data_IF_453678287496
#
_entry.id   IF_453678287496
#
_cell.length_a   1.000
_cell.length_b   1.000
_cell.length_c   1.000
_cell.angle_alpha   90.00
_cell.angle_beta   90.00
_cell.angle_gamma   90.00
#
_symmetry.space_group_name_H-M   'P 1'
#
loop_
_entity.id
_entity.type
_entity.pdbx_description
1 polymer ?
#
# COMPACT_ATOMS: atom_id res chain seq x y z
N UNK A 1 -7.94 2.57 7.54
CA UNK A 1 -6.72 3.07 7.44
C UNK A 1 -6.11 2.69 5.57
N UNK A 2 -5.60 4.04 5.53
CA UNK A 2 -4.85 3.72 3.79
C UNK A 2 -3.37 4.06 4.20
N UNK A 3 -2.63 3.13 3.45
CA UNK A 3 -1.47 3.17 3.13
C UNK A 3 -1.13 4.01 1.89
N UNK A 4 0.36 4.44 1.66
CA UNK A 4 1.17 5.13 0.66
C UNK A 4 2.24 4.67 0.50
N UNK A 5 2.09 4.11 -1.19
CA UNK A 5 3.04 3.83 -1.68
C UNK A 5 4.44 5.15 -1.74
N UNK A 6 5.35 5.28 -0.97
CA UNK A 6 6.26 6.44 -1.28
C UNK A 6 7.08 6.47 -2.16
N UNK A 7 7.10 5.56 -3.22
CA UNK A 7 7.70 6.12 -4.46
C UNK A 7 7.16 6.03 -5.71
N UNK A 8 6.05 5.69 -5.95
CA UNK A 8 5.06 6.00 -6.87
C UNK A 8 3.71 6.81 -6.32
N UNK A 9 3.04 6.91 -5.35
CA UNK A 9 1.96 7.76 -4.30
C UNK A 9 0.56 6.51 -5.00
N UNK A 10 0.89 5.72 -4.70
CA UNK A 10 -0.39 4.63 -4.48
C UNK A 10 -1.01 4.24 -3.44
N UNK A 11 -2.25 4.69 -3.72
CA UNK A 11 -2.88 4.76 -2.09
C UNK A 11 -3.98 3.55 -2.37
N UNK A 12 -3.34 2.27 -0.77
CA UNK A 12 -3.93 1.39 -0.51
C UNK A 12 -5.43 1.59 0.28
N UNK A 13 -6.57 1.03 0.47
CA UNK A 13 -7.66 1.52 1.26
C UNK A 13 -7.94 0.15 1.32
N UNK A 14 -7.49 -0.13 3.04
CA UNK A 14 -7.54 -1.42 4.07
C UNK A 14 -9.13 -1.16 3.97
N UNK A 15 -10.13 -0.11 3.80
CA UNK A 15 -11.63 -0.60 4.46
C UNK A 15 -12.52 -0.59 2.90
N UNK A 16 -11.66 -1.06 1.98
CA UNK A 16 -12.39 -1.71 0.64
C UNK A 16 -11.71 -2.69 0.41
N UNK A 17 -10.28 -2.60 0.25
CA UNK A 17 -9.42 -3.51 0.35
C UNK A 17 -9.46 -4.77 0.88
N UNK A 18 -9.67 -4.74 1.98
CA UNK A 18 -8.84 -5.39 3.17
C UNK A 18 -7.67 -5.21 3.49
N UNK A 19 -7.17 -6.27 4.39
CA UNK A 19 -5.87 -6.25 5.39
C UNK A 19 -5.46 -5.90 4.04
N UNK A 20 -4.14 -5.79 4.08
CA UNK A 20 -2.66 -5.68 3.02
C UNK A 20 -1.86 -7.06 3.86
N UNK A 21 -2.03 -7.95 2.62
CA UNK A 21 -1.02 -9.49 2.95
C UNK A 21 0.38 -8.30 3.14
N UNK A 22 0.94 -9.83 3.78
CA UNK A 22 2.38 -9.93 4.19
C UNK A 22 3.28 -9.35 3.14
N UNK A 23 2.76 -10.05 2.05
CA UNK A 23 3.74 -10.18 0.54
C UNK A 23 3.26 -9.40 -0.17
N UNK A 24 2.25 -8.51 -0.09
CA UNK A 24 2.07 -7.28 -0.62
C UNK A 24 2.53 -6.39 -1.77
N UNK A 25 2.39 -5.89 -2.86
CA UNK A 25 3.24 -5.36 -3.72
C UNK A 25 2.64 -3.97 -4.29
N UNK A 26 3.13 -3.59 -4.73
CA UNK A 26 2.75 -2.29 -5.12
C UNK A 26 2.09 -2.61 -6.73
N UNK A 27 1.14 -2.30 -7.13
CA UNK A 27 0.62 -2.90 -8.71
C UNK A 27 1.43 -1.66 -9.49
N UNK A 28 1.71 -0.74 -9.44
CA UNK A 28 2.08 0.27 -10.26
C UNK A 28 3.30 0.50 -10.58
N UNK A 29 4.04 0.44 -9.79
CA UNK A 29 6.08 0.17 -9.33
C UNK A 29 6.51 -0.97 -9.08
N UNK A 30 6.05 -1.72 -8.55
CA UNK A 30 6.77 -2.95 -8.13
C UNK A 30 7.10 -2.69 -6.59
N UNK A 31 7.02 -1.64 -5.44
CA UNK A 31 7.68 -1.55 -4.54
C UNK A 31 7.00 -2.83 -3.31
N UNK A 32 7.88 -2.90 -2.11
CA UNK A 32 7.31 -3.91 -1.02
C UNK A 32 6.54 -3.24 -0.43
N UNK A 33 5.85 -3.88 0.12
CA UNK A 33 5.02 -3.34 1.23
C UNK A 33 5.09 -2.82 2.08
N UNK A 34 7.44 -2.64 2.82
CA UNK A 34 7.62 -2.13 3.07
C UNK A 34 7.54 -0.23 2.72
N UNK A 35 7.70 -0.10 1.73
CA UNK A 35 7.21 1.22 1.12
C UNK A 35 6.28 1.60 1.35
N UNK A 36 4.81 1.24 2.09
CA UNK A 36 4.13 1.47 2.45
C UNK A 36 4.16 2.74 3.74
N UNK A 37 3.21 3.36 3.87
CA UNK A 37 3.20 3.77 4.98
C UNK A 37 1.90 4.14 5.15
N UNK A 38 1.29 4.24 6.64
CA UNK A 38 -0.20 4.39 7.05
C UNK A 38 -0.38 5.94 6.86
N UNK A 39 -1.54 5.93 6.72
CA UNK A 39 -1.67 7.63 6.28
C UNK A 39 -3.15 7.43 6.33
N UNK A 40 -3.62 8.22 7.64
CA UNK A 40 -5.62 8.45 8.10
C UNK A 40 -5.63 9.71 7.34
#
# INVERSE_FOLDING_TARGET
>A
MKYVCDICGFIYDEATEGPMPDDYTCPLCGADKSHFKPEE
#
